data_IF_612387582248
#
_entry.id   IF_612387582248
#
_cell.length_a   1.000
_cell.length_b   1.000
_cell.length_c   1.000
_cell.angle_alpha   90.00
_cell.angle_beta   90.00
_cell.angle_gamma   90.00
#
_symmetry.space_group_name_H-M   'P 1'
#
loop_
_entity.id
_entity.type
_entity.pdbx_description
1 polymer ?
#
# COMPACT_ATOMS: atom_id res chain seq x y z
N UNK A 1 -67.51 22.42 37.70
CA UNK A 1 -65.53 22.70 37.95
C UNK A 1 -65.11 21.85 37.24
N UNK A 2 -64.71 21.93 36.37
CA UNK A 2 -63.81 20.80 35.40
C UNK A 2 -62.27 21.27 35.55
N UNK A 3 -61.32 20.26 36.20
CA UNK A 3 -60.35 20.93 36.20
C UNK A 3 -59.61 20.08 34.90
N UNK A 4 -58.85 20.96 34.31
CA UNK A 4 -57.94 20.87 33.07
C UNK A 4 -56.31 20.82 33.37
N UNK A 5 -55.75 19.35 32.96
CA UNK A 5 -54.59 19.18 33.61
C UNK A 5 -53.92 19.25 32.15
N UNK A 6 -52.66 20.22 32.59
CA UNK A 6 -51.95 20.43 30.97
C UNK A 6 -50.88 19.14 30.97
N UNK A 7 -51.18 18.18 29.77
CA UNK A 7 -49.80 17.30 29.42
C UNK A 7 -48.81 18.17 29.07
N UNK A 8 -47.52 18.25 29.45
CA UNK A 8 -46.18 17.86 29.17
C UNK A 8 -45.92 16.97 28.67
N UNK A 9 -45.39 17.70 27.01
CA UNK A 9 -44.84 16.82 26.31
C UNK A 9 -43.34 16.99 26.49
N UNK A 10 -42.72 16.22 27.12
CA UNK A 10 -41.07 16.23 26.87
C UNK A 10 -40.34 15.34 25.77
N UNK A 11 -39.36 16.50 24.84
CA UNK A 11 -39.04 15.81 24.04
C UNK A 11 -37.64 15.73 24.15
N UNK A 12 -37.74 14.14 24.00
CA UNK A 12 -36.53 13.47 23.99
C UNK A 12 -35.31 13.98 22.61
N UNK A 13 -34.36 14.94 22.86
CA UNK A 13 -33.47 15.34 21.39
C UNK A 13 -32.22 14.01 21.79
N UNK A 14 -32.51 13.37 20.94
CA UNK A 14 -31.14 12.31 21.17
C UNK A 14 -29.82 12.82 20.19
N UNK A 15 -29.01 13.15 20.57
CA UNK A 15 -27.87 13.88 20.28
C UNK A 15 -27.03 12.24 19.71
N UNK A 16 -27.15 12.42 18.59
CA UNK A 16 -26.37 11.21 17.43
C UNK A 16 -25.00 12.20 17.25
N UNK A 17 -24.19 11.40 17.98
CA UNK A 17 -22.89 11.82 17.74
C UNK A 17 -22.27 11.06 16.73
N UNK A 18 -21.77 11.99 15.97
CA UNK A 18 -20.62 10.97 14.82
C UNK A 18 -19.73 9.93 15.19
N UNK A 19 -19.85 8.80 14.83
CA UNK A 19 -19.37 7.91 14.89
C UNK A 19 -17.90 8.31 14.11
N UNK A 20 -17.03 8.80 14.92
CA UNK A 20 -15.54 9.04 14.18
C UNK A 20 -15.07 7.36 14.27
N UNK A 21 -14.78 6.84 12.70
CA UNK A 21 -14.20 5.96 12.50
C UNK A 21 -12.85 6.23 13.68
N UNK A 22 -12.57 5.16 14.80
CA UNK A 22 -11.13 5.37 15.17
C UNK A 22 -10.82 4.79 14.34
N UNK A 23 -9.41 6.02 13.86
CA UNK A 23 -8.24 5.44 13.00
C UNK A 23 -7.46 4.40 14.07
N UNK A 24 -7.58 3.24 14.01
CA UNK A 24 -6.76 2.04 14.99
C UNK A 24 -5.14 2.78 14.61
N UNK A 25 -4.51 3.80 15.06
CA UNK A 25 -2.83 3.62 14.77
C UNK A 25 -2.22 2.57 15.28
N UNK A 26 -1.76 1.74 13.89
CA UNK A 26 -1.15 0.68 14.39
C UNK A 26 -0.12 0.78 14.85
N UNK A 27 0.73 -0.69 14.76
CA UNK A 27 1.71 -0.60 15.65
C UNK A 27 3.19 0.16 15.18
N UNK A 28 3.53 1.45 16.24
CA UNK A 28 4.08 2.80 15.25
C UNK A 28 5.38 1.92 14.86
N UNK A 29 6.14 0.95 14.78
CA UNK A 29 6.87 -0.14 14.40
C UNK A 29 6.49 -0.23 13.09
N UNK A 30 5.62 -0.53 12.81
CA UNK A 30 5.41 -1.10 11.02
C UNK A 30 5.36 0.57 9.93
N UNK A 31 4.95 1.45 10.89
CA UNK A 31 5.56 3.08 9.90
C UNK A 31 7.14 3.08 9.65
N UNK A 32 7.51 2.96 11.15
CA UNK A 32 9.08 2.41 10.85
C UNK A 32 8.86 1.36 9.87
N UNK A 33 8.98 0.62 10.20
CA UNK A 33 9.19 -0.20 9.28
C UNK A 33 9.00 -0.33 7.41
N UNK A 34 8.00 0.23 7.44
CA UNK A 34 7.85 0.68 5.65
C UNK A 34 8.80 1.54 5.06
N UNK A 35 8.55 2.88 6.13
CA UNK A 35 10.34 3.61 5.50
C UNK A 35 11.59 2.87 4.76
N UNK A 36 11.85 2.02 5.94
CA UNK A 36 13.16 1.62 6.13
C UNK A 36 13.24 0.35 4.87
N UNK A 37 11.83 -0.27 4.52
CA UNK A 37 11.53 -1.31 3.03
C UNK A 37 10.97 -0.10 1.78
N UNK A 38 10.80 0.63 2.19
CA UNK A 38 11.16 1.97 0.69
C UNK A 38 12.17 2.30 0.61
N UNK A 39 13.15 2.44 1.66
CA UNK A 39 14.44 2.86 1.63
C UNK A 39 15.13 1.68 0.98
N UNK A 40 14.66 0.87 1.29
CA UNK A 40 15.74 -0.47 0.40
C UNK A 40 15.51 -1.18 -0.71
N UNK A 41 13.98 -0.83 -1.23
CA UNK A 41 13.40 -0.74 -2.90
C UNK A 41 14.28 0.32 -3.66
N UNK A 42 14.55 1.67 -3.25
CA UNK A 42 14.82 2.51 -3.61
C UNK A 42 15.86 2.60 -3.91
N UNK A 43 16.57 2.01 -2.95
CA UNK A 43 18.06 1.46 -3.35
C UNK A 43 18.35 0.61 -3.94
N UNK A 44 17.85 -0.25 -4.48
CA UNK A 44 17.62 -1.52 -5.42
C UNK A 44 18.64 -2.64 -4.65
N UNK A 45 18.42 -2.69 -3.04
CA UNK A 45 18.98 -3.71 -2.38
C UNK A 45 18.76 -5.03 -1.97
N UNK A 46 18.40 -6.04 -3.23
CA UNK A 46 18.14 -6.85 -2.55
C UNK A 46 18.53 -7.69 -1.46
N UNK A 47 19.69 -7.70 -0.59
CA UNK A 47 19.94 -8.32 0.35
C UNK A 47 19.88 -7.51 1.68
N UNK A 48 19.22 -5.86 1.52
CA UNK A 48 18.35 -5.94 2.42
C UNK A 48 17.03 -5.65 2.30
N UNK A 49 16.61 -6.05 0.90
CA UNK A 49 15.35 -6.56 0.60
C UNK A 49 14.92 -7.75 1.62
N UNK A 50 15.78 -8.84 1.36
CA UNK A 50 15.98 -10.12 1.96
C UNK A 50 15.16 -10.27 3.09
N UNK A 51 15.59 -9.37 4.02
CA UNK A 51 15.24 -9.20 5.66
C UNK A 51 13.53 -8.51 5.91
N UNK A 52 13.13 -8.48 4.75
CA UNK A 52 11.34 -8.03 4.84
C UNK A 52 10.68 -8.88 4.75
N UNK A 53 11.14 -10.18 3.56
CA UNK A 53 10.57 -11.09 2.97
C UNK A 53 10.55 -12.30 4.05
N UNK A 54 9.21 -12.84 4.17
CA UNK A 54 9.43 -13.87 5.19
C UNK A 54 9.60 -14.93 3.65
N UNK A 55 10.79 -16.42 4.22
CA UNK A 55 10.98 -17.67 3.01
C UNK A 55 9.92 -17.80 2.34
N UNK A 56 8.66 -18.53 3.28
CA UNK A 56 7.44 -18.37 1.83
C UNK A 56 6.42 -17.56 1.93
N UNK A 57 6.46 -16.03 1.26
CA UNK A 57 6.25 -15.24 0.87
C UNK A 57 5.23 -15.60 -0.13
N UNK A 58 3.60 -15.11 -0.40
CA UNK A 58 3.31 -15.26 -1.91
C UNK A 58 2.91 -13.97 -2.21
N UNK A 59 3.74 -13.82 -3.53
CA UNK A 59 3.19 -12.09 -4.51
C UNK A 59 2.16 -12.34 -5.27
N UNK A 60 1.32 -11.18 -5.30
CA UNK A 60 0.47 -11.34 -6.32
C UNK A 60 0.57 -10.14 -6.83
N UNK A 61 1.35 -10.19 -8.63
CA UNK A 61 1.00 -8.86 -9.08
C UNK A 61 1.31 -8.70 -10.85
N UNK A 62 0.66 -8.42 -11.57
CA UNK A 62 0.05 -7.74 -12.66
C UNK A 62 -0.67 -9.04 -13.01
N UNK A 63 -1.36 -10.36 -12.47
CA UNK A 63 -1.91 -11.13 -12.61
C UNK A 63 -0.60 -12.72 -12.82
N UNK A 64 0.10 -11.86 -11.97
CA UNK A 64 1.22 -13.09 -11.77
C UNK A 64 1.23 -13.21 -10.34
N UNK A 65 1.92 -14.86 -10.10
CA UNK A 65 2.07 -15.24 -8.79
C UNK A 65 3.58 -16.05 -8.54
N UNK A 66 4.41 -15.23 -7.30
CA UNK A 66 5.36 -16.12 -6.97
C UNK A 66 5.21 -16.53 -5.60
N UNK A 67 6.27 -17.63 -5.51
CA UNK A 67 5.63 -18.57 -4.14
C UNK A 67 7.64 -19.04 -3.62
N UNK A 68 7.64 -17.96 -2.31
CA UNK A 68 8.63 -18.34 -1.55
C UNK A 68 9.46 -17.03 -2.33
N UNK A 69 10.36 -16.27 -1.20
CA UNK A 69 11.67 -14.94 -1.58
C UNK A 69 12.37 -15.38 -2.99
N UNK A 70 13.00 -16.59 -2.63
CA UNK A 70 13.78 -17.16 -3.71
C UNK A 70 13.49 -16.79 -4.82
N UNK A 71 12.00 -17.50 -5.48
CA UNK A 71 11.44 -17.12 -6.56
C UNK A 71 10.87 -16.10 -7.03
N UNK A 72 10.49 -14.78 -6.33
CA UNK A 72 10.39 -13.76 -6.09
C UNK A 72 11.85 -13.06 -6.65
N UNK A 73 12.28 -13.34 -5.49
CA UNK A 73 13.93 -12.37 -5.77
C UNK A 73 14.54 -12.79 -7.20
N UNK A 74 14.57 -13.81 -7.76
CA UNK A 74 15.34 -14.26 -8.85
C UNK A 74 14.91 -14.06 -10.07
N UNK A 75 13.21 -14.21 -10.14
CA UNK A 75 12.23 -14.11 -11.27
C UNK A 75 11.73 -13.05 -11.98
N UNK A 76 11.46 -12.39 -10.72
CA UNK A 76 10.75 -11.21 -11.02
C UNK A 76 11.84 -9.97 -10.64
N UNK A 77 11.71 -9.52 -8.76
CA UNK A 77 11.93 -8.34 -8.58
C UNK A 77 13.19 -8.10 -8.64
N UNK A 78 14.30 -9.29 -9.02
CA UNK A 78 15.49 -9.20 -9.10
C UNK A 78 15.82 -8.45 -10.89
N UNK A 79 15.28 -9.21 -11.71
CA UNK A 79 15.37 -8.65 -12.83
C UNK A 79 14.64 -7.04 -13.22
N UNK A 80 13.67 -7.05 -12.36
CA UNK A 80 13.22 -5.82 -12.43
C UNK A 80 13.97 -4.77 -11.96
N UNK A 81 14.54 -4.72 -10.73
CA UNK A 81 15.39 -3.71 -10.37
C UNK A 81 16.35 -3.27 -10.94
N UNK A 82 17.19 -4.44 -11.89
CA UNK A 82 18.15 -3.52 -13.03
C UNK A 82 18.04 -3.29 -13.59
N UNK A 83 16.71 -2.93 -14.09
CA UNK A 83 16.01 -2.60 -15.75
C UNK A 83 15.71 -1.23 -15.15
N UNK A 84 15.06 -0.94 -13.60
CA UNK A 84 14.76 0.43 -13.10
C UNK A 84 15.55 1.33 -13.04
N UNK A 85 15.94 2.48 -13.89
CA UNK A 85 16.84 3.41 -13.72
C UNK A 85 16.39 4.74 -13.01
N UNK A 86 16.71 5.28 -11.68
CA UNK A 86 16.03 6.23 -11.22
C UNK A 86 14.66 5.52 -10.40
N UNK A 87 14.46 4.82 -9.86
CA UNK A 87 13.69 4.18 -9.02
C UNK A 87 13.77 4.86 -7.71
N UNK A 88 12.33 5.53 -7.96
CA UNK A 88 11.34 5.80 -7.08
C UNK A 88 10.00 5.40 -6.58
N UNK A 89 10.26 5.10 -4.73
CA UNK A 89 8.73 4.32 -5.13
C UNK A 89 8.40 4.70 -3.22
N UNK A 90 6.85 4.38 -3.39
CA UNK A 90 6.73 5.62 -2.06
C UNK A 90 5.36 4.91 -1.83
N UNK A 91 5.24 4.67 -0.49
CA UNK A 91 3.33 4.09 -0.09
C UNK A 91 2.65 6.01 0.31
N UNK A 92 1.28 5.67 0.37
CA UNK A 92 0.46 6.63 0.26
C UNK A 92 -0.73 5.96 1.29
N UNK A 93 -1.07 6.72 1.54
CA UNK A 93 -2.91 6.68 2.71
C UNK A 93 -2.46 4.99 3.56
N UNK A 94 -1.30 5.22 4.10
CA UNK A 94 -1.17 3.52 4.77
C UNK A 94 -2.44 3.55 5.77
N UNK A 95 -2.49 2.39 6.08
CA UNK A 95 -3.66 1.98 7.05
C UNK A 95 -3.21 0.70 7.88
N UNK A 96 -2.93 0.56 8.87
CA UNK A 96 -2.47 -0.74 9.63
C UNK A 96 -3.82 -1.15 10.63
N UNK A 97 -3.79 -2.23 10.36
CA UNK A 97 -4.40 -3.32 11.02
C UNK A 97 -4.16 -4.31 11.72
N UNK A 98 -3.83 -4.67 13.07
CA UNK A 98 -3.18 -5.45 14.19
C UNK A 98 -4.18 -6.73 13.78
N UNK A 99 -3.62 -7.99 13.59
CA UNK A 99 -4.42 -9.53 13.09
C UNK A 99 -3.37 -10.17 14.09
N UNK A 100 -4.30 -9.64 15.61
CA UNK A 100 -3.16 -10.28 17.03
C UNK A 100 -2.07 -10.11 17.15
N UNK A 101 -1.46 -10.69 18.20
CA UNK A 101 -0.32 -10.08 18.37
C UNK A 101 0.88 -10.40 17.94
N UNK A 102 1.41 -10.59 16.79
CA UNK A 102 2.23 -11.78 15.68
C UNK A 102 1.62 -11.19 14.36
N UNK A 103 0.66 -10.73 14.38
CA UNK A 103 0.25 -10.50 12.38
C UNK A 103 -0.15 -8.89 12.20
N UNK A 104 -0.20 -8.39 11.35
CA UNK A 104 -0.65 -7.26 11.11
C UNK A 104 -1.39 -7.53 8.89
N UNK A 105 -2.37 -6.46 8.87
CA UNK A 105 -2.37 -6.17 7.51
C UNK A 105 -2.47 -4.47 6.99
N UNK A 106 -1.62 -4.46 6.07
CA UNK A 106 -1.52 -2.75 5.76
C UNK A 106 -2.40 -2.71 4.59
N UNK A 107 -2.97 -2.05 4.59
CA UNK A 107 -3.23 -1.56 2.81
C UNK A 107 -2.93 -0.02 2.30
N UNK A 108 -2.67 0.03 1.28
CA UNK A 108 -1.87 1.56 1.40
C UNK A 108 -2.13 1.56 -0.47
N UNK A 109 -1.87 2.85 -0.97
CA UNK A 109 -2.07 3.61 -2.59
C UNK A 109 -0.12 3.33 -2.52
N UNK A 110 0.52 3.10 -3.48
CA UNK A 110 1.68 3.24 -3.68
C UNK A 110 1.73 4.34 -4.89
N UNK A 111 2.92 5.06 -5.20
CA UNK A 111 3.58 5.45 -6.68
C UNK A 111 5.10 5.01 -6.83
N UNK A 112 5.72 4.03 -7.77
CA UNK A 112 6.67 4.02 -8.10
C UNK A 112 6.36 4.90 -9.78
N UNK A 113 7.81 5.84 -9.53
CA UNK A 113 8.14 6.37 -11.15
C UNK A 113 10.13 5.61 -11.13
N UNK A 114 9.58 5.11 -12.17
CA UNK A 114 11.21 4.92 -12.92
C UNK A 114 11.64 4.88 -14.86
N UNK A 115 12.85 5.32 -14.78
CA UNK A 115 12.85 4.77 -16.42
C UNK A 115 13.56 3.09 -16.69
N UNK A 116 12.91 2.69 -17.74
CA UNK A 116 13.25 1.03 -18.32
C UNK A 116 13.17 1.26 -19.85
N UNK A 117 14.09 1.22 -19.65
CA UNK A 117 14.50 0.73 -22.07
C UNK A 117 14.20 2.46 -22.54
N UNK A 118 14.52 3.07 -21.70
CA UNK A 118 14.48 4.50 -22.31
C UNK A 118 12.92 4.83 -22.27
N UNK A 119 12.22 4.58 -21.71
CA UNK A 119 10.91 5.13 -21.14
C UNK A 119 10.44 5.57 -19.91
N UNK A 120 10.04 6.41 -19.55
CA UNK A 120 9.47 7.08 -18.08
C UNK A 120 8.06 6.35 -17.72
N UNK A 121 8.33 5.72 -16.64
CA UNK A 121 7.48 4.59 -16.05
C UNK A 121 6.73 5.61 -14.81
N UNK A 122 5.14 5.76 -15.04
CA UNK A 122 4.51 6.42 -13.99
C UNK A 122 3.67 5.61 -13.12
N UNK A 123 3.27 4.96 -12.39
CA UNK A 123 2.97 4.27 -12.24
C UNK A 123 2.30 4.77 -10.79
N UNK A 124 0.85 4.07 -10.63
CA UNK A 124 -0.10 3.98 -9.08
C UNK A 124 -1.09 3.13 -8.59
N UNK A 125 -0.89 2.43 -7.86
CA UNK A 125 -1.61 1.26 -7.50
C UNK A 125 -2.06 1.37 -6.48
N UNK A 126 -2.69 0.26 -5.41
CA UNK A 126 -3.05 -0.26 -4.24
C UNK A 126 -2.40 -1.62 -4.11
N UNK A 127 -1.78 -1.94 -2.79
CA UNK A 127 -1.50 -3.14 -2.19
C UNK A 127 -2.17 -3.08 -0.90
N UNK A 128 -1.90 -4.48 -0.83
CA UNK A 128 -2.20 -5.10 0.73
C UNK A 128 -1.19 -6.04 1.05
N UNK A 129 -0.27 -5.92 2.17
CA UNK A 129 0.44 -6.55 2.88
C UNK A 129 -0.23 -7.49 3.75
N UNK A 130 0.20 -8.90 3.93
CA UNK A 130 0.31 -9.24 5.19
C UNK A 130 1.49 -9.95 5.79
N UNK A 131 1.46 -9.32 7.11
CA UNK A 131 2.59 -8.85 7.95
C UNK A 131 2.65 -9.93 8.82
N UNK A 132 3.63 -10.79 9.38
CA UNK A 132 3.50 -11.57 10.38
C UNK A 132 5.19 -11.08 11.50
N UNK A 133 4.97 -11.38 12.70
CA UNK A 133 6.28 -11.51 13.23
C UNK A 133 7.25 -13.14 13.32
N UNK A 134 8.70 -12.47 12.79
CA UNK A 134 9.57 -14.05 12.57
C UNK A 134 9.74 -14.24 14.09
N UNK A 135 10.39 -15.36 14.21
CA UNK A 135 10.96 -15.83 15.74
C UNK A 135 11.94 -14.79 16.41
N UNK A 136 12.28 -14.14 15.83
CA UNK A 136 13.72 -12.71 16.01
C UNK A 136 13.12 -11.65 16.37
N UNK A 137 11.60 -11.38 16.29
CA UNK A 137 10.36 -10.20 16.85
C UNK A 137 10.03 -9.18 15.58
N UNK A 138 11.12 -9.45 14.21
CA UNK A 138 10.73 -8.81 13.43
C UNK A 138 9.83 -9.03 12.94
N UNK A 139 9.15 -8.15 11.66
CA UNK A 139 7.66 -7.67 10.70
C UNK A 139 8.60 -8.21 9.50
N UNK A 140 7.97 -9.21 8.95
CA UNK A 140 8.08 -9.89 7.61
C UNK A 140 6.71 -9.82 6.76
N UNK A 141 6.93 -9.60 5.77
CA UNK A 141 6.04 -9.86 4.43
C UNK A 141 5.51 -11.46 4.38
N UNK A 142 4.48 -11.36 4.30
CA UNK A 142 4.11 -13.10 4.41
C UNK A 142 3.06 -13.26 3.22
N UNK A 143 2.70 -12.53 2.70
CA UNK A 143 1.87 -12.64 1.38
C UNK A 143 1.36 -10.74 1.19
N UNK A 144 2.20 -10.46 -0.01
CA UNK A 144 1.76 -8.83 -0.92
C UNK A 144 0.76 -9.20 -1.93
N UNK A 145 -0.30 -8.29 -2.35
CA UNK A 145 -1.53 -8.36 -3.41
C UNK A 145 -0.96 -6.39 -3.83
N UNK A 146 -0.39 -6.45 -5.02
CA UNK A 146 -0.60 -5.14 -5.57
C UNK A 146 -1.62 -5.21 -7.51
N UNK A 147 -2.18 -3.57 -7.37
CA UNK A 147 -3.08 -3.28 -8.74
C UNK A 147 -2.54 -1.99 -8.42
N UNK A 148 -1.90 -2.59 -10.54
CA UNK A 148 -1.30 -1.01 -10.97
C UNK A 148 -2.22 -0.23 -11.53
N UNK A 149 -2.26 0.82 -11.83
CA UNK A 149 -2.46 1.77 -12.86
C UNK A 149 -1.72 2.21 -13.87
N UNK A 150 -1.08 1.93 -15.05
CA UNK A 150 0.01 2.62 -15.47
C UNK A 150 -0.96 4.09 -16.43
N UNK A 151 0.00 5.31 -16.08
CA UNK A 151 -1.12 6.60 -16.68
C UNK A 151 -0.74 6.27 -18.14
N UNK A 152 -2.05 6.53 -18.51
CA UNK A 152 -1.47 6.39 -20.25
C UNK A 152 -0.36 7.57 -20.70
N UNK A 153 0.48 7.30 -21.59
CA UNK A 153 1.08 8.42 -22.33
C UNK A 153 0.32 9.23 -22.75
N UNK A 154 0.89 10.48 -22.44
CA UNK A 154 0.23 11.95 -22.71
C UNK A 154 -0.08 11.91 -24.62
N UNK A 155 -1.33 12.11 -25.13
CA UNK A 155 -1.22 11.87 -26.70
C UNK A 155 -0.72 13.10 -27.62
N UNK A 156 0.33 12.49 -28.80
CA UNK A 156 0.65 13.31 -29.46
C UNK A 156 0.19 14.12 -29.83
N UNK A 157 0.61 15.52 -29.38
CA UNK A 157 0.07 17.03 -29.76
C UNK A 157 -0.69 17.16 -31.06
N UNK A 158 -1.50 17.81 -31.52
CA UNK A 158 -1.69 17.88 -33.02
C UNK A 158 -0.86 18.18 -33.70
N UNK A 159 -0.70 17.95 -34.57
CA UNK A 159 0.67 18.40 -35.83
C UNK A 159 -0.19 19.57 -36.67
N UNK A 160 1.04 20.63 -36.53
CA UNK A 160 0.29 22.01 -37.12
C UNK A 160 0.33 21.65 -38.28
N UNK A 161 -1.25 21.84 -38.72
CA UNK A 161 -1.89 21.88 -40.20
C UNK A 161 -1.15 22.86 -41.04
N UNK A 162 -0.38 21.99 -41.32
CA UNK A 162 0.03 23.41 -42.98
C UNK A 162 -1.13 24.07 -43.60
N UNK A 163 -1.53 24.86 -43.56
CA UNK A 163 -2.41 26.14 -44.34
C UNK A 163 -1.27 26.41 -45.38
N UNK A 164 -1.83 25.87 -46.75
CA UNK A 164 -0.89 26.11 -47.86
C UNK A 164 -2.40 27.64 -48.26
#
# INVERSE_FOLDING_TARGET
>A
MRLIIPAALAAVTVLVAPLRAHEVAGPPDIRAWLDQYEAALNARDLDRLARFYHPDVTIYEGGGVNTGWADYRDHHLGPELVEMEGLRFSHANVQVQPLGSAGAYVISEYKLQARIKNEDVDATGLETLILVKGQDGRWLIRHSHTSARRRPAPSPAPSPTAHR
#
